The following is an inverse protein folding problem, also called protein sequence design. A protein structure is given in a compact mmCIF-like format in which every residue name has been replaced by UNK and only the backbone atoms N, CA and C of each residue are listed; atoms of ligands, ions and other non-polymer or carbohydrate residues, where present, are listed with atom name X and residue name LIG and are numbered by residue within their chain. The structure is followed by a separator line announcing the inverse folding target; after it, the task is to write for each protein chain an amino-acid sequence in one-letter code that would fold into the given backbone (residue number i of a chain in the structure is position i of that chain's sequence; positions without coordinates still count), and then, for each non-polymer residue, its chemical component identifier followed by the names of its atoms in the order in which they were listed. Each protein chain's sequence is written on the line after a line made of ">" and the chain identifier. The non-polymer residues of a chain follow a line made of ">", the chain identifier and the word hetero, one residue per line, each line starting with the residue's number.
data_IF_595846645729
#
_entry.id   IF_595846645729
#
_cell.length_a   1.000
_cell.length_b   1.000
_cell.length_c   1.000
_cell.angle_alpha   90.00
_cell.angle_beta   90.00
_cell.angle_gamma   90.00
#
_symmetry.space_group_name_H-M   'P 1'
#
loop_
_entity.id
_entity.type
_entity.pdbx_description
1 polymer ?
#
# COMPACT_ATOMS: atom_id res chain seq x y z
N UNK A 1 54.39 7.57 8.54
CA UNK A 1 53.40 8.13 9.30
C UNK A 1 52.19 8.44 8.37
N UNK A 2 51.60 8.44 7.61
CA UNK A 2 50.48 9.16 7.17
C UNK A 2 49.44 8.57 6.68
N UNK A 3 49.11 7.12 7.11
CA UNK A 3 48.01 6.55 7.25
C UNK A 3 46.66 6.44 8.08
N UNK A 4 47.45 6.70 9.10
CA UNK A 4 46.19 7.19 10.50
C UNK A 4 45.20 8.01 10.22
N UNK A 5 45.66 9.43 9.46
CA UNK A 5 44.27 10.35 9.14
C UNK A 5 43.36 9.62 8.26
N UNK A 6 43.90 8.92 7.19
CA UNK A 6 43.09 8.26 6.61
C UNK A 6 42.14 7.47 7.00
N UNK A 7 42.20 6.27 7.89
CA UNK A 7 41.61 5.37 8.70
C UNK A 7 40.23 6.04 9.25
N UNK A 8 40.81 7.21 10.30
CA UNK A 8 39.75 7.84 10.84
C UNK A 8 38.89 8.24 10.42
N UNK A 9 39.09 8.86 9.29
CA UNK A 9 38.52 9.91 8.49
C UNK A 9 37.00 8.49 7.74
N UNK A 10 37.51 7.75 7.10
CA UNK A 10 36.97 6.69 6.91
C UNK A 10 35.77 5.81 7.74
N UNK A 11 36.34 5.71 8.83
CA UNK A 11 35.52 5.48 10.10
C UNK A 11 34.24 6.13 10.47
N UNK A 12 35.00 7.31 10.40
CA UNK A 12 33.88 8.66 10.64
C UNK A 12 32.91 9.04 9.86
N UNK A 13 33.56 8.53 8.42
CA UNK A 13 32.18 8.66 7.72
C UNK A 13 31.26 6.57 7.34
N UNK A 14 31.77 6.05 7.76
CA UNK A 14 30.86 4.84 8.22
C UNK A 14 30.07 5.19 8.88
N UNK A 15 30.17 5.76 10.04
CA UNK A 15 29.51 5.80 11.16
C UNK A 15 28.11 7.10 11.02
N UNK A 16 28.67 8.05 10.11
CA UNK A 16 27.24 8.92 9.64
C UNK A 16 26.28 8.01 8.60
N UNK A 17 26.80 7.21 7.95
CA UNK A 17 25.88 6.05 7.16
C UNK A 17 24.74 5.26 7.84
N UNK A 18 25.28 4.78 8.87
CA UNK A 18 24.22 4.10 9.61
C UNK A 18 22.84 4.80 10.47
N UNK A 19 22.66 6.22 9.66
CA UNK A 19 21.53 6.59 10.33
C UNK A 19 20.54 6.88 9.93
N UNK A 20 21.01 6.56 7.63
CA UNK A 20 19.79 6.25 6.95
C UNK A 20 18.47 5.34 6.90
N UNK A 21 18.18 4.80 8.26
CA UNK A 21 17.32 4.04 8.45
C UNK A 21 16.06 4.77 9.41
N UNK A 22 15.33 6.23 8.53
CA UNK A 22 14.31 6.35 8.83
C UNK A 22 13.23 6.77 8.09
N UNK A 23 13.49 6.15 6.76
CA UNK A 23 12.54 6.49 5.48
C UNK A 23 11.67 5.28 4.95
N UNK A 24 11.26 4.52 5.83
CA UNK A 24 10.56 3.45 4.87
C UNK A 24 8.94 2.93 5.81
N UNK A 25 8.43 4.43 5.60
CA UNK A 25 6.80 4.79 5.82
C UNK A 25 6.09 4.94 4.33
N UNK A 26 6.09 3.77 4.31
CA UNK A 26 4.29 4.07 2.91
C UNK A 26 3.76 5.41 3.48
N UNK A 27 3.51 6.60 2.67
CA UNK A 27 2.53 7.94 3.01
C UNK A 27 1.37 7.24 2.41
N UNK A 28 0.39 7.37 3.42
CA UNK A 28 -0.96 7.20 3.52
C UNK A 28 -1.53 7.68 2.06
N UNK A 29 -0.79 8.79 1.95
CA UNK A 29 -1.52 9.55 0.64
C UNK A 29 -1.17 8.43 -0.84
N UNK A 30 -0.14 7.93 -0.52
CA UNK A 30 0.84 7.16 -1.84
C UNK A 30 -0.66 5.38 -1.51
N UNK A 31 -0.55 5.32 -0.34
CA UNK A 31 -1.07 3.57 -0.38
C UNK A 31 -2.89 3.66 -0.82
N UNK A 32 -3.41 4.83 -0.59
CA UNK A 32 -4.78 5.49 -0.67
C UNK A 32 -5.14 5.19 -2.17
N UNK A 33 -3.95 6.31 -2.75
CA UNK A 33 -4.08 6.34 -4.25
C UNK A 33 -3.92 4.90 -5.02
N UNK A 34 -2.62 4.07 -4.59
CA UNK A 34 -2.43 2.91 -5.08
C UNK A 34 -3.85 1.55 -4.78
N UNK A 35 -4.40 1.90 -3.34
CA UNK A 35 -5.50 0.64 -3.75
C UNK A 35 -7.00 1.54 -4.28
N UNK A 36 -6.87 2.80 -4.56
CA UNK A 36 -7.90 3.38 -5.90
C UNK A 36 -7.35 2.68 -7.32
N UNK A 37 -6.52 3.19 -7.21
CA UNK A 37 -5.94 2.48 -8.99
C UNK A 37 -6.20 0.88 -9.27
N UNK A 38 -5.80 0.49 -8.43
CA UNK A 38 -5.99 -1.54 -8.00
C UNK A 38 -7.25 -1.45 -8.18
N UNK A 39 -8.73 -0.89 -7.33
CA UNK A 39 -9.90 -1.58 -7.32
C UNK A 39 -9.99 -1.14 -8.57
N UNK A 40 -9.83 -0.39 -9.14
CA UNK A 40 -10.48 0.47 -10.54
C UNK A 40 -10.23 -0.75 -11.45
N UNK A 41 -8.77 -1.05 -11.60
CA UNK A 41 -8.72 -2.01 -12.67
C UNK A 41 -9.24 -3.35 -12.26
N UNK A 42 -9.36 -4.25 -10.78
CA UNK A 42 -9.94 -5.19 -10.45
C UNK A 42 -11.13 -5.03 -11.24
N UNK A 43 -12.39 -4.89 -10.90
CA UNK A 43 -13.73 -4.32 -10.71
C UNK A 43 -13.64 -3.98 -12.36
N UNK A 44 -12.43 -3.40 -13.56
CA UNK A 44 -12.85 -3.49 -14.69
C UNK A 44 -12.50 -4.60 -15.23
N UNK A 45 -11.53 -5.24 -14.51
CA UNK A 45 -11.48 -6.82 -15.04
C UNK A 45 -12.61 -7.41 -15.19
N UNK A 46 -13.59 -7.28 -14.37
CA UNK A 46 -14.79 -8.37 -14.08
C UNK A 46 -15.82 -7.74 -14.46
N UNK A 47 -15.79 -6.43 -15.62
CA UNK A 47 -16.67 -6.39 -16.13
C UNK A 47 -18.04 -5.25 -15.26
N UNK A 48 -17.40 -4.91 -14.09
CA UNK A 48 -17.62 -3.84 -13.46
C UNK A 48 -17.02 -2.34 -13.13
N UNK A 49 -17.82 -1.34 -13.95
CA UNK A 49 -17.11 0.05 -14.29
C UNK A 49 -17.80 0.74 -13.42
N UNK A 50 -17.02 1.69 -12.72
CA UNK A 50 -17.05 2.85 -11.92
C UNK A 50 -17.55 4.44 -12.08
N UNK A 51 -18.61 4.71 -11.86
CA UNK A 51 -18.85 6.05 -12.25
C UNK A 51 -17.46 7.24 -11.86
N UNK A 52 -16.94 6.91 -10.44
CA UNK A 52 -16.22 7.82 -9.98
C UNK A 52 -15.01 7.27 -9.52
N UNK A 53 -13.93 7.37 -9.50
CA UNK A 53 -12.45 7.05 -8.87
C UNK A 53 -12.70 6.94 -7.32
N UNK A 54 -12.54 5.90 -6.31
CA UNK A 54 -13.14 5.09 -5.33
C UNK A 54 -12.41 6.88 -4.39
N UNK A 55 -13.54 6.93 -2.98
CA UNK A 55 -12.88 8.25 -1.97
C UNK A 55 -12.60 7.10 -0.97
N UNK A 56 -11.11 7.16 -0.41
CA UNK A 56 -9.88 6.74 0.41
C UNK A 56 -10.09 7.39 1.39
N UNK A 57 -10.68 6.84 2.69
CA UNK A 57 -9.52 7.04 4.33
C UNK A 57 -9.02 6.02 4.46
N UNK A 58 -7.62 6.57 5.40
CA UNK A 58 -6.89 5.37 6.01
C UNK A 58 -7.08 6.09 7.27
N UNK A 59 -8.41 5.39 8.11
CA UNK A 59 -8.45 5.32 9.98
C UNK A 59 -7.41 5.49 10.14
N UNK A 60 -6.81 6.04 11.05
CA UNK A 60 -5.44 6.44 11.73
C UNK A 60 -5.09 5.06 12.11
N UNK A 61 -3.72 4.71 12.28
CA UNK A 61 -3.07 3.97 12.27
C UNK A 61 -2.68 3.12 13.72
N UNK A 62 -3.62 2.01 14.18
CA UNK A 62 -3.47 1.13 15.27
C UNK A 62 -1.91 1.46 15.98
N UNK A 63 -1.17 1.09 15.19
CA UNK A 63 0.40 0.58 15.05
C UNK A 63 1.00 1.34 13.73
N UNK A 64 2.43 1.68 13.89
CA UNK A 64 3.17 2.02 12.76
C UNK A 64 3.30 0.65 11.68
N UNK A 65 3.24 -0.89 12.02
CA UNK A 65 3.30 -1.74 11.58
C UNK A 65 1.95 -2.24 11.07
N UNK A 66 0.51 -1.67 11.24
CA UNK A 66 -1.15 -1.97 10.45
C UNK A 66 -1.10 -0.58 10.27
N UNK A 67 -1.81 -1.05 8.28
CA UNK A 67 -2.47 0.33 8.16
C UNK A 67 -4.24 0.12 7.46
N UNK A 68 -4.95 0.79 7.87
CA UNK A 68 -6.07 0.07 7.31
C UNK A 68 -6.78 1.32 6.12
N UNK A 69 -7.49 0.94 5.10
CA UNK A 69 -7.99 1.77 3.83
C UNK A 69 -9.50 1.15 4.08
N UNK A 70 -9.89 2.22 4.14
CA UNK A 70 -11.48 1.81 3.28
C UNK A 70 -11.73 2.73 2.19
N UNK A 71 -12.34 2.76 1.34
CA UNK A 71 -13.00 3.41 0.10
C UNK A 71 -14.16 3.01 -0.05
N UNK A 72 -15.03 4.18 -0.83
CA UNK A 72 -16.27 4.02 -1.38
C UNK A 72 -16.50 4.56 -2.64
N UNK A 73 -17.45 3.95 -3.36
CA UNK A 73 -17.86 4.58 -4.69
C UNK A 73 -19.02 4.18 -5.30
N UNK A 74 -19.37 4.47 -6.50
CA UNK A 74 -20.45 3.80 -6.87
C UNK A 74 -20.42 3.36 -8.69
N UNK A 75 -20.73 2.25 -8.62
CA UNK A 75 -20.74 1.69 -10.29
C UNK A 75 -21.40 2.64 -11.43
N UNK A 76 -21.24 2.48 -12.80
CA UNK A 76 -22.09 3.18 -13.53
C UNK A 76 -23.84 3.03 -13.33
N UNK A 77 -24.03 1.86 -12.96
CA UNK A 77 -25.14 1.09 -12.61
C UNK A 77 -26.45 1.77 -11.55
N UNK A 78 -25.36 3.00 -10.50
CA UNK A 78 -26.06 3.44 -9.56
C UNK A 78 -25.35 1.95 -8.18
N UNK A 79 -24.99 1.34 -8.06
CA UNK A 79 -24.69 -0.04 -7.15
C UNK A 79 -23.68 0.48 -5.89
N UNK A 80 -23.86 0.55 -5.01
CA UNK A 80 -22.70 1.14 -3.88
C UNK A 80 -21.34 0.16 -3.64
N UNK A 81 -20.43 0.32 -3.72
CA UNK A 81 -19.21 -0.37 -4.29
C UNK A 81 -18.20 -0.09 -2.37
N UNK A 82 -17.75 -0.71 -1.68
CA UNK A 82 -16.98 -0.56 -0.43
C UNK A 82 -15.69 -1.63 -0.92
N UNK A 83 -14.90 -0.99 -0.18
CA UNK A 83 -13.07 -1.57 -0.75
C UNK A 83 -13.03 -1.29 0.79
N UNK A 84 -12.40 -2.61 1.65
CA UNK A 84 -11.65 -2.79 2.98
C UNK A 84 -10.87 -3.35 2.94
N UNK A 85 -9.51 -2.96 2.99
CA UNK A 85 -7.93 -3.28 3.31
C UNK A 85 -7.40 -3.16 4.72
N UNK A 86 -6.09 -3.34 4.60
CA UNK A 86 -5.51 -4.31 5.93
C UNK A 86 -3.84 -4.23 5.01
N UNK A 87 -2.77 -3.47 5.57
CA UNK A 87 -1.89 -3.89 5.67
C UNK A 87 -1.28 -4.08 6.82
N UNK A 88 -0.67 -5.26 6.94
CA UNK A 88 0.41 -5.77 8.33
C UNK A 88 1.89 -5.90 7.79
N UNK A 89 2.60 -5.53 8.71
CA UNK A 89 3.95 -5.24 8.68
C UNK A 89 4.16 -4.14 7.74
N UNK A 90 3.88 -3.46 7.85
CA UNK A 90 3.72 -1.86 7.04
C UNK A 90 4.92 -1.32 6.58
N UNK A 91 6.00 -1.52 8.46
CA UNK A 91 7.38 -0.92 8.79
C UNK A 91 8.16 -1.92 8.07
N UNK A 92 7.83 -2.96 7.68
CA UNK A 92 9.03 -3.41 6.61
C UNK A 92 9.10 -3.68 5.03
N UNK A 93 10.17 -4.41 4.63
CA UNK A 93 10.34 -4.53 2.96
C UNK A 93 9.24 -5.69 2.59
N UNK A 94 8.70 -6.25 3.63
CA UNK A 94 7.76 -7.21 2.67
C UNK A 94 5.92 -6.92 3.94
N UNK A 95 5.57 -6.25 3.53
CA UNK A 95 4.15 -6.19 3.79
C UNK A 95 2.91 -6.96 3.61
N UNK A 96 1.84 -7.42 4.20
CA UNK A 96 1.55 -8.35 3.83
C UNK A 96 -0.02 -7.70 4.09
N UNK A 97 -0.92 -7.72 2.70
CA UNK A 97 -1.72 -7.12 2.40
C UNK A 97 -2.84 -7.93 2.25
N UNK A 98 -4.40 -7.45 2.35
CA UNK A 98 -5.46 -8.58 2.21
C UNK A 98 -6.77 -7.19 1.83
N UNK A 99 -7.64 -7.57 0.51
CA UNK A 99 -8.51 -6.51 0.41
C UNK A 99 -9.58 -7.36 0.47
N UNK A 100 -10.85 -6.72 0.55
CA UNK A 100 -12.02 -7.17 0.28
C UNK A 100 -12.98 -6.39 -0.57
N UNK A 101 -13.63 -6.18 -1.21
CA UNK A 101 -14.45 -5.33 -2.58
C UNK A 101 -16.06 -6.40 -2.54
N UNK A 102 -17.10 -5.12 -2.40
CA UNK A 102 -18.23 -5.64 -2.02
C UNK A 102 -18.73 -4.46 -2.72
N UNK A 103 -19.61 -5.34 -3.71
CA UNK A 103 -20.76 -4.37 -4.89
C UNK A 103 -21.97 -4.80 -4.14
N UNK A 104 -22.92 -3.51 -4.24
CA UNK A 104 -24.62 -3.90 -3.33
C UNK A 104 -24.29 -4.85 -2.43
N UNK A 105 -23.65 -4.69 -1.04
CA UNK A 105 -23.34 -5.40 -0.26
C UNK A 105 -22.97 -7.30 -0.13
N UNK A 106 -22.54 -7.40 -1.35
CA UNK A 106 -22.01 -8.91 -2.34
C UNK A 106 -20.70 -8.67 -2.30
N UNK A 107 -19.66 -9.52 -1.78
CA UNK A 107 -18.22 -10.10 -2.44
C UNK A 107 -18.23 -10.26 -3.62
N UNK A 108 -17.12 -9.37 -4.26
CA UNK A 108 -16.71 -9.16 -5.77
C UNK A 108 -15.93 -9.85 -5.74
N UNK A 109 -14.38 -9.51 -4.95
CA UNK A 109 -13.61 -9.22 -4.22
C UNK A 109 -12.87 -9.35 -3.86
N UNK A 110 -11.89 -10.66 -3.29
CA UNK A 110 -10.83 -11.03 -2.17
C UNK A 110 -9.57 -11.06 -2.58
N UNK A 111 -8.60 -10.11 -2.27
CA UNK A 111 -7.08 -10.91 -2.43
C UNK A 111 -6.08 -9.77 -1.20
N UNK A 112 -4.98 -10.50 -1.64
CA UNK A 112 -4.32 -9.98 -1.07
C UNK A 112 -2.67 -9.15 -1.38
N UNK A 113 -3.04 -8.61 -2.54
CA UNK A 113 -2.57 -7.54 -3.77
C UNK A 113 -3.58 -7.25 -4.37
N UNK A 114 -3.54 -5.79 -5.08
CA UNK A 114 -3.79 -5.18 -5.78
C UNK A 114 -3.10 -4.31 -6.96
N UNK A 115 -3.87 -4.73 -8.22
CA UNK A 115 -3.00 -3.46 -9.47
C UNK A 115 -2.08 -4.63 -10.00
N UNK A 116 -1.30 -4.13 -11.17
CA UNK A 116 -0.48 -4.72 -11.38
C UNK A 116 0.76 -5.54 -11.29
N UNK A 117 0.91 -5.01 -10.28
CA UNK A 117 2.12 -5.77 -9.27
C UNK A 117 2.41 -7.41 -8.86
N UNK A 118 0.72 -7.67 -8.90
CA UNK A 118 0.54 -9.05 -8.32
C UNK A 118 0.58 -9.81 -8.55
N UNK A 119 0.61 -9.99 -9.90
CA UNK A 119 0.65 -10.88 -11.06
C UNK A 119 2.46 -11.43 -10.84
N UNK A 120 3.53 -11.27 -10.44
CA UNK A 120 4.58 -11.32 -10.46
C UNK A 120 5.32 -11.93 -9.04
N UNK A 121 4.26 -12.08 -7.73
CA UNK A 121 4.41 -12.19 -6.92
C UNK A 121 4.42 -14.48 -6.79
N UNK A 122 3.94 -14.90 -7.87
CA UNK A 122 3.68 -16.42 -8.07
C UNK A 122 4.33 -16.86 -8.70
N UNK A 123 5.98 -17.03 -8.69
CA UNK A 123 6.56 -18.13 -9.33
C UNK A 123 7.71 -18.60 -8.18
#
# INVERSE_FOLDING_TARGET
>A
MRRVPAVALAVLLAVTLSGCKVMQRISDGAYRNAVTDGVVDELKAKGIELRDRPACESPGRETDSVVRVTCTAETTTGEPVAVNGIALAADTDRPRESYVVTVDGREVLRKDCLGLGCDRRGT
#
